data_IF_194891356377
#
_entry.id   IF_194891356377
#
_cell.length_a   1.000
_cell.length_b   1.000
_cell.length_c   1.000
_cell.angle_alpha   90.00
_cell.angle_beta   90.00
_cell.angle_gamma   90.00
#
_symmetry.space_group_name_H-M   'P 1'
#
loop_
_entity.id
_entity.type
_entity.pdbx_description
1 polymer ?
#
# COMPACT_ATOMS: atom_id res chain seq x y z
N UNK A 1 -58.47 45.06 26.32
CA UNK A 1 -57.34 45.52 26.21
C UNK A 1 -56.63 44.49 26.08
N UNK A 2 -56.15 43.65 25.55
CA UNK A 2 -55.13 43.34 24.23
C UNK A 2 -54.06 43.94 24.90
N UNK A 3 -52.79 42.37 24.56
CA UNK A 3 -52.44 42.09 23.19
C UNK A 3 -52.14 40.48 23.46
N UNK A 4 -52.02 39.83 22.29
CA UNK A 4 -51.39 38.36 22.12
C UNK A 4 -50.37 38.70 21.80
N UNK A 5 -49.26 37.77 22.21
CA UNK A 5 -48.15 37.05 21.55
C UNK A 5 -48.23 35.62 20.98
N UNK A 6 -48.15 35.61 20.09
CA UNK A 6 -47.95 33.88 19.49
C UNK A 6 -46.71 34.04 19.80
N UNK A 7 -46.64 32.85 20.45
CA UNK A 7 -45.09 31.99 20.26
C UNK A 7 -45.15 30.85 19.58
N UNK A 8 -44.72 30.81 18.31
CA UNK A 8 -44.28 29.97 17.17
C UNK A 8 -43.37 28.90 17.73
N UNK A 9 -43.93 27.84 17.84
CA UNK A 9 -43.47 26.13 17.73
C UNK A 9 -42.86 25.89 16.95
N UNK A 10 -41.21 26.01 17.14
CA UNK A 10 -40.25 25.65 16.63
C UNK A 10 -40.19 23.84 16.37
N UNK A 11 -40.25 23.61 15.48
CA UNK A 11 -40.08 22.06 14.95
C UNK A 11 -38.87 21.69 14.53
N UNK A 12 -38.11 20.78 16.05
CA UNK A 12 -37.07 20.85 15.92
C UNK A 12 -36.96 19.60 14.71
N UNK A 13 -36.47 19.85 13.41
CA UNK A 13 -35.78 18.54 12.67
C UNK A 13 -35.22 17.96 13.18
N UNK A 14 -35.42 16.59 13.54
CA UNK A 14 -34.21 15.79 13.63
C UNK A 14 -33.07 15.35 12.62
N UNK A 15 -31.46 15.39 12.42
CA UNK A 15 -31.25 15.10 11.03
C UNK A 15 -31.25 14.10 10.46
N UNK A 16 -31.97 13.60 9.32
CA UNK A 16 -31.98 12.77 8.91
C UNK A 16 -30.81 11.66 8.68
N UNK A 17 -31.09 10.34 9.00
CA UNK A 17 -30.13 9.24 9.00
C UNK A 17 -29.32 9.36 7.83
N UNK A 18 -27.94 9.70 7.50
CA UNK A 18 -28.01 9.14 6.65
C UNK A 18 -27.75 7.48 5.95
N UNK A 19 -28.68 7.46 5.04
CA UNK A 19 -29.23 6.27 4.21
C UNK A 19 -27.68 5.27 4.42
N UNK A 20 -27.72 3.60 5.23
CA UNK A 20 -26.86 2.95 4.56
C UNK A 20 -27.06 2.61 2.99
N UNK A 21 -25.86 2.92 2.35
CA UNK A 21 -25.10 2.95 1.62
C UNK A 21 -25.17 1.55 1.25
N UNK A 22 -26.00 0.21 0.41
CA UNK A 22 -25.80 -0.92 0.63
C UNK A 22 -24.61 -1.43 0.76
N UNK A 23 -24.60 -2.55 1.35
CA UNK A 23 -23.51 -3.76 1.25
C UNK A 23 -22.57 -3.91 0.52
N UNK A 24 -23.13 -3.56 -0.83
CA UNK A 24 -22.92 -4.75 -2.14
C UNK A 24 -22.07 -3.50 -3.15
N UNK A 25 -21.60 -2.47 -3.46
CA UNK A 25 -21.24 -1.59 -4.65
C UNK A 25 -19.68 -1.64 -4.86
N UNK A 26 -19.68 -2.72 -4.68
CA UNK A 26 -18.13 -2.77 -5.31
C UNK A 26 -16.90 -4.57 -4.68
N UNK A 27 -17.62 -5.24 -4.32
CA UNK A 27 -16.70 -6.43 -3.64
C UNK A 27 -15.83 -5.94 -2.48
N UNK A 28 -15.31 -6.89 -2.66
CA UNK A 28 -13.68 -6.70 -1.69
C UNK A 28 -13.21 -5.82 -2.13
N UNK A 29 -12.16 -5.56 -3.54
CA UNK A 29 -11.85 -4.54 -4.22
C UNK A 29 -12.52 -3.09 -3.88
N UNK A 30 -13.61 -2.98 -3.89
CA UNK A 30 -14.13 -1.73 -3.47
C UNK A 30 -13.83 -1.20 -2.20
N UNK A 31 -14.11 -2.18 -1.31
CA UNK A 31 -13.87 -2.11 -0.05
C UNK A 31 -12.45 -1.40 0.44
N UNK A 32 -11.63 -2.61 -0.06
CA UNK A 32 -10.19 -2.28 0.17
C UNK A 32 -9.91 -0.63 -0.37
N UNK A 33 -10.32 -0.60 -1.26
CA UNK A 33 -9.87 1.13 -2.04
C UNK A 33 -10.83 2.57 -1.11
N UNK A 34 -11.87 1.72 -0.79
CA UNK A 34 -12.94 2.67 0.23
C UNK A 34 -11.54 3.00 1.45
N UNK A 35 -11.08 2.08 2.03
CA UNK A 35 -10.37 1.73 3.15
C UNK A 35 -8.95 2.80 2.99
N UNK A 36 -8.28 2.93 1.73
CA UNK A 36 -7.73 3.42 1.35
C UNK A 36 -7.43 4.78 1.27
N UNK A 37 -8.90 5.39 0.84
CA UNK A 37 -9.57 6.59 0.65
C UNK A 37 -9.24 6.89 2.05
N UNK A 38 -10.15 6.70 2.88
CA UNK A 38 -9.97 6.63 4.63
C UNK A 38 -8.57 7.28 5.01
N UNK A 39 -7.73 6.19 4.52
CA UNK A 39 -6.72 6.24 5.41
C UNK A 39 -5.76 8.10 4.02
N UNK A 40 -5.99 8.14 3.08
CA UNK A 40 -5.22 9.11 2.58
C UNK A 40 -6.12 10.50 3.36
N UNK A 41 -7.34 10.84 3.60
CA UNK A 41 -7.89 11.89 4.05
C UNK A 41 -7.55 12.01 5.50
N UNK A 42 -7.20 10.71 6.28
CA UNK A 42 -6.76 11.16 7.43
C UNK A 42 -4.95 11.60 7.32
N UNK A 43 -4.29 10.80 6.75
CA UNK A 43 -2.93 11.43 6.15
C UNK A 43 -2.96 12.73 5.81
N UNK A 44 -3.46 13.30 5.11
CA UNK A 44 -3.72 14.47 4.50
C UNK A 44 -3.73 15.31 5.84
N UNK A 45 -4.22 15.45 6.81
CA UNK A 45 -4.66 15.81 8.06
C UNK A 45 -3.65 15.59 8.93
N UNK A 46 -2.90 15.19 8.78
CA UNK A 46 -1.42 15.09 9.49
C UNK A 46 -0.65 16.53 9.64
N UNK A 47 -0.18 17.06 10.68
CA UNK A 47 0.43 18.40 10.48
C UNK A 47 1.91 18.49 9.64
N UNK A 48 2.23 19.40 9.31
CA UNK A 48 3.77 19.19 8.50
C UNK A 48 4.98 18.66 9.04
N UNK A 49 5.44 17.77 8.32
CA UNK A 49 6.33 16.69 9.05
C UNK A 49 7.26 17.78 9.27
N UNK A 50 8.07 18.90 8.74
CA UNK A 50 9.04 19.48 9.35
C UNK A 50 10.42 19.51 8.71
N UNK A 51 11.56 20.07 8.88
CA UNK A 51 12.62 19.66 8.45
C UNK A 51 13.23 18.24 8.73
N UNK A 52 13.53 17.50 8.03
CA UNK A 52 14.61 17.28 6.66
C UNK A 52 13.45 17.48 5.61
N UNK A 53 11.96 16.96 6.11
CA UNK A 53 11.60 17.03 4.75
C UNK A 53 11.00 18.26 4.30
N UNK A 54 10.83 18.26 2.79
CA UNK A 54 10.67 19.44 1.97
C UNK A 54 9.70 19.19 0.85
N UNK A 55 9.33 17.79 0.52
CA UNK A 55 8.57 17.47 -0.54
C UNK A 55 7.99 16.02 0.09
N UNK A 56 6.47 15.99 0.22
CA UNK A 56 5.84 14.87 0.41
C UNK A 56 5.05 14.21 -0.93
N UNK A 57 4.93 13.08 -1.38
CA UNK A 57 3.85 12.54 -2.67
C UNK A 57 3.42 11.51 -2.35
N UNK A 58 2.19 11.25 -2.23
CA UNK A 58 0.97 11.01 -2.02
C UNK A 58 0.62 10.12 -3.57
N UNK A 59 1.03 9.12 -3.91
CA UNK A 59 0.77 8.17 -5.16
C UNK A 59 -0.45 7.84 -4.96
N UNK A 60 -1.43 7.61 -4.01
CA UNK A 60 -2.62 6.97 -3.90
C UNK A 60 -3.51 8.20 -4.26
N UNK A 61 -3.35 9.71 -4.46
CA UNK A 61 -3.89 10.51 -5.17
C UNK A 61 -3.43 10.78 -6.44
N UNK A 62 -2.28 11.30 -6.73
CA UNK A 62 -2.33 11.27 -8.60
C UNK A 62 -1.87 10.14 -9.48
N UNK A 63 -1.82 8.89 -8.77
CA UNK A 63 -1.36 7.62 -9.85
C UNK A 63 -2.65 6.79 -9.17
N UNK A 64 -3.93 7.46 -8.71
CA UNK A 64 -5.26 6.23 -8.53
C UNK A 64 -5.42 5.49 -9.15
N UNK A 65 -5.57 6.24 -10.73
CA UNK A 65 -6.17 5.30 -11.65
C UNK A 65 -5.27 3.81 -12.00
N UNK A 66 -4.13 3.74 -12.14
CA UNK A 66 -3.43 2.63 -12.42
C UNK A 66 -3.44 2.11 -11.01
N UNK A 67 -3.89 2.74 -9.82
CA UNK A 67 -3.42 2.21 -8.20
C UNK A 67 -4.91 1.09 -8.09
N UNK A 68 -6.13 1.39 -8.43
CA UNK A 68 -7.36 1.21 -8.70
C UNK A 68 -7.92 0.20 -9.99
N UNK A 69 -6.94 0.47 -10.86
CA UNK A 69 -7.20 -0.74 -11.99
C UNK A 69 -6.34 -1.92 -11.79
N UNK A 70 -5.01 -1.93 -10.56
CA UNK A 70 -3.93 -2.76 -10.23
C UNK A 70 -4.92 -3.89 -8.78
N UNK A 71 -5.87 -2.70 -8.01
CA UNK A 71 -6.72 -3.66 -6.97
C UNK A 71 -7.83 -4.26 -7.46
N UNK A 72 -8.16 -3.67 -8.43
CA UNK A 72 -9.97 -4.29 -8.98
C UNK A 72 -9.59 -5.45 -9.68
N UNK A 73 -8.17 -5.18 -10.57
CA UNK A 73 -7.45 -6.37 -11.21
C UNK A 73 -7.26 -7.91 -9.83
N UNK A 74 -6.71 -7.17 -9.30
CA UNK A 74 -5.73 -8.49 -8.20
C UNK A 74 -6.42 -9.19 -6.82
N UNK A 75 -7.37 -8.17 -6.24
CA UNK A 75 -7.85 -7.98 -5.11
C UNK A 75 -9.04 -8.26 -4.50
N UNK A 76 -9.91 -9.42 -5.89
CA UNK A 76 -11.57 -9.38 -5.80
C UNK A 76 -11.77 -10.58 -4.73
N UNK A 77 -11.03 -11.31 -4.28
CA UNK A 77 -11.03 -12.14 -3.46
C UNK A 77 -10.32 -12.45 -2.16
N UNK A 78 -10.68 -12.86 -1.03
CA UNK A 78 -9.83 -13.19 0.58
C UNK A 78 -8.16 -13.55 -0.26
N UNK A 79 -7.17 -13.02 0.83
CA UNK A 79 -6.02 -13.27 0.48
C UNK A 79 -5.76 -14.21 1.34
N UNK A 80 -4.57 -15.32 1.46
CA UNK A 80 -3.85 -16.35 2.38
C UNK A 80 -2.41 -15.47 2.77
N UNK A 81 -2.30 -14.35 2.01
CA UNK A 81 -0.88 -13.61 2.40
C UNK A 81 -0.55 -12.62 1.63
N UNK A 82 -0.19 -12.04 2.57
CA UNK A 82 0.02 -10.19 2.15
C UNK A 82 1.41 -9.76 2.32
N UNK A 83 2.15 -9.47 1.23
CA UNK A 83 3.55 -8.79 1.03
C UNK A 83 3.42 -7.51 1.23
N UNK A 84 4.30 -7.24 2.62
CA UNK A 84 4.13 -5.79 3.29
C UNK A 84 5.50 -5.35 2.96
N UNK A 85 5.05 -3.89 2.10
CA UNK A 85 6.93 -3.37 1.91
C UNK A 85 6.54 -1.79 3.32
N UNK A 86 7.46 -1.09 2.95
CA UNK A 86 7.54 0.01 4.07
C UNK A 86 6.55 1.15 3.51
N UNK A 87 7.17 1.67 2.12
CA UNK A 87 6.51 3.03 1.57
C UNK A 87 7.18 3.10 0.06
N UNK A 88 6.53 3.72 -0.62
CA UNK A 88 6.81 3.69 -2.09
C UNK A 88 8.36 4.54 -2.14
N UNK A 89 9.03 3.55 -3.20
CA UNK A 89 10.35 4.00 -3.92
C UNK A 89 10.21 4.81 -5.05
N UNK A 90 10.78 5.86 -4.98
CA UNK A 90 10.92 7.24 -6.06
C UNK A 90 11.03 6.86 -7.71
N UNK A 91 11.12 5.53 -8.17
CA UNK A 91 11.11 5.28 -9.54
C UNK A 91 10.14 4.01 -9.51
N UNK A 92 9.57 3.64 -8.66
CA UNK A 92 8.72 2.48 -8.67
C UNK A 92 6.32 2.98 -8.42
N UNK A 93 6.31 3.17 -6.91
CA UNK A 93 4.86 3.06 -7.19
C UNK A 93 5.02 4.60 -7.27
N UNK A 94 5.86 5.27 -6.59
CA UNK A 94 5.52 6.74 -6.53
C UNK A 94 5.28 7.27 -8.46
N UNK A 95 5.88 6.78 -8.85
CA UNK A 95 5.80 6.73 -10.72
C UNK A 95 4.06 6.11 -10.99
N UNK A 96 3.80 4.36 -10.11
CA UNK A 96 3.09 3.87 -11.16
C UNK A 96 1.82 3.66 -9.92
N UNK A 97 2.04 4.12 -9.28
CA UNK A 97 0.67 3.35 -7.84
C UNK A 97 0.65 2.06 -7.35
N UNK A 98 1.60 1.31 -8.18
CA UNK A 98 1.38 -0.10 -7.63
C UNK A 98 2.57 -0.51 -6.59
N UNK A 99 2.76 -0.92 -5.77
CA UNK A 99 3.58 -1.56 -4.67
C UNK A 99 4.64 -2.03 -5.39
N UNK A 100 6.17 -1.72 -5.29
CA UNK A 100 7.30 -2.25 -5.34
C UNK A 100 6.99 -2.04 -7.10
N UNK A 101 6.20 -1.29 -7.53
CA UNK A 101 5.44 -1.01 -9.01
C UNK A 101 6.82 -0.42 -9.98
N UNK A 102 8.05 -0.81 -10.34
CA UNK A 102 8.55 -1.13 -11.27
C UNK A 102 7.92 -0.63 -12.51
N UNK A 103 8.18 0.05 -13.78
CA UNK A 103 7.06 0.24 -14.54
C UNK A 103 6.95 -0.38 -15.47
N UNK A 104 8.40 -1.62 -16.12
CA UNK A 104 8.15 -2.12 -17.06
C UNK A 104 7.36 -3.75 -17.22
N UNK A 105 7.31 -4.12 -15.14
CA UNK A 105 6.90 -5.32 -14.41
C UNK A 105 5.01 -4.69 -14.63
N UNK A 106 5.08 -3.40 -14.49
CA UNK A 106 3.53 -2.70 -13.83
C UNK A 106 2.53 -2.94 -15.51
N UNK A 107 3.42 -2.47 -16.83
CA UNK A 107 2.52 -2.35 -17.98
C UNK A 107 2.34 -3.54 -18.53
N UNK A 108 3.73 -4.36 -18.61
CA UNK A 108 4.01 -5.18 -19.31
C UNK A 108 3.52 -6.73 -19.01
N UNK A 109 3.32 -7.07 -17.43
CA UNK A 109 3.12 -8.38 -16.76
C UNK A 109 1.81 -7.76 -16.04
N UNK A 110 1.91 -7.37 -15.22
CA UNK A 110 0.81 -6.48 -14.06
C UNK A 110 -0.49 -5.76 -15.17
N UNK A 111 -0.37 -6.10 -16.53
CA UNK A 111 -0.81 -5.16 -17.30
C UNK A 111 -2.17 -3.86 -16.74
N UNK A 112 -1.35 -2.97 -15.86
CA UNK A 112 -2.00 -2.41 -14.96
C UNK A 112 -1.50 -1.04 -15.82
N UNK A 113 -3.08 -0.11 -16.22
CA UNK A 113 -3.23 1.27 -16.64
C UNK A 113 -4.07 2.23 -15.72
N UNK A 114 -3.56 3.38 -16.70
CA UNK A 114 -4.67 4.63 -15.78
C UNK A 114 -3.48 5.76 -16.20
N UNK A 115 -4.21 6.85 -16.34
CA UNK A 115 -3.47 8.12 -16.01
C UNK A 115 -2.73 8.16 -14.51
N UNK A 116 -1.28 8.95 -14.73
CA UNK A 116 -0.81 9.47 -13.43
C UNK A 116 -0.61 10.87 -13.74
N UNK A 117 -1.16 11.28 -12.75
CA UNK A 117 -1.17 13.04 -12.59
C UNK A 117 0.20 13.41 -11.94
N UNK A 118 0.23 14.85 -12.02
CA UNK A 118 1.49 15.48 -10.66
C UNK A 118 1.31 15.64 -9.31
N UNK A 119 2.18 15.12 -8.58
CA UNK A 119 2.02 15.76 -7.30
C UNK A 119 1.73 17.19 -7.13
N UNK A 120 1.17 17.91 -6.03
CA UNK A 120 0.94 19.54 -6.38
C UNK A 120 2.46 20.17 -6.02
N UNK A 121 3.81 19.71 -5.64
CA UNK A 121 4.41 20.09 -5.83
C UNK A 121 5.82 18.54 -5.53
N UNK A 122 6.47 19.05 -7.08
CA UNK A 122 7.50 18.31 -7.62
C UNK A 122 8.69 18.57 -7.22
N UNK A 123 9.59 17.95 -6.70
CA UNK A 123 11.19 17.96 -6.51
C UNK A 123 11.51 18.22 -7.75
N UNK A 124 12.44 18.98 -8.67
CA UNK A 124 13.15 18.80 -9.85
C UNK A 124 13.98 17.51 -10.15
N UNK A 125 14.86 16.98 -8.87
CA UNK A 125 15.23 16.06 -9.27
C UNK A 125 14.48 14.55 -9.24
N UNK A 126 12.82 14.84 -8.60
CA UNK A 126 12.50 13.25 -8.57
C UNK A 126 10.59 13.55 -9.21
N UNK A 127 10.86 13.65 -10.26
CA UNK A 127 9.83 14.33 -11.60
C UNK A 127 9.06 12.90 -11.84
N UNK A 128 7.48 13.04 -11.30
CA UNK A 128 6.75 11.74 -11.58
C UNK A 128 6.36 11.35 -13.90
N UNK A 129 6.84 10.45 -13.78
CA UNK A 129 6.63 10.37 -15.51
C UNK A 129 5.71 9.34 -15.98
N UNK A 130 5.13 8.63 -14.36
CA UNK A 130 4.11 7.97 -14.76
C UNK A 130 4.58 6.81 -15.00
N UNK A 131 3.42 5.68 -15.67
CA UNK A 131 4.21 4.56 -16.38
C UNK A 131 4.99 4.46 -17.70
N UNK A 132 5.37 5.66 -17.66
CA UNK A 132 6.84 6.04 -19.51
C UNK A 132 7.80 6.07 -18.09
N UNK A 133 8.09 6.11 -16.95
CA UNK A 133 8.99 6.39 -16.05
C UNK A 133 10.40 5.14 -16.85
N UNK A 134 11.31 5.43 -17.78
CA UNK A 134 12.56 4.92 -17.96
C UNK A 134 13.21 4.21 -16.95
N UNK A 135 13.36 5.01 -15.53
CA UNK A 135 14.63 4.53 -14.66
C UNK A 135 13.59 3.19 -14.11
N UNK A 136 14.63 2.11 -13.86
CA UNK A 136 14.33 1.37 -13.25
C UNK A 136 14.35 1.24 -11.62
N UNK A 137 13.42 1.05 -10.82
CA UNK A 137 13.36 0.89 -9.68
C UNK A 137 13.76 -0.75 -8.93
N UNK A 138 15.18 -0.87 -8.60
CA UNK A 138 15.88 -2.29 -8.90
C UNK A 138 15.18 -2.86 -7.50
N UNK A 139 14.66 -2.45 -6.60
CA UNK A 139 13.97 -3.21 -5.42
C UNK A 139 12.58 -3.71 -6.11
N UNK A 140 11.54 -2.79 -7.13
CA UNK A 140 10.77 -3.63 -7.85
C UNK A 140 11.06 -4.56 -8.98
N UNK A 141 11.77 -4.73 -9.53
CA UNK A 141 12.04 -5.21 -10.73
C UNK A 141 12.57 -6.41 -9.85
N UNK A 142 13.51 -6.48 -8.88
CA UNK A 142 13.78 -7.86 -8.57
C UNK A 142 12.71 -8.60 -7.61
N UNK A 143 11.70 -8.00 -6.73
CA UNK A 143 10.72 -8.21 -6.31
C UNK A 143 9.52 -9.05 -7.78
N UNK A 144 9.14 -8.18 -8.12
CA UNK A 144 8.16 -8.61 -9.40
C UNK A 144 8.72 -9.82 -10.82
N UNK A 145 10.37 -9.65 -10.61
CA UNK A 145 10.87 -10.08 -11.53
C UNK A 145 10.89 -12.03 -10.85
N UNK A 146 11.45 -11.88 -9.58
CA UNK A 146 11.32 -13.17 -8.86
C UNK A 146 9.43 -13.46 -8.38
N UNK A 147 8.69 -12.88 -8.70
CA UNK A 147 7.23 -13.77 -8.65
C UNK A 147 6.84 -13.88 -10.16
N UNK A 148 7.13 -13.12 -11.12
CA UNK A 148 6.63 -13.77 -12.68
C UNK A 148 7.93 -15.27 -12.70
N UNK A 149 9.23 -15.19 -12.34
CA UNK A 149 9.48 -16.53 -12.47
C UNK A 149 9.04 -17.35 -11.63
N UNK A 150 8.30 -17.56 -10.76
CA UNK A 150 7.36 -18.68 -9.95
C UNK A 150 6.11 -18.61 -10.86
N UNK A 151 5.26 -17.77 -10.99
CA UNK A 151 3.90 -17.43 -11.42
C UNK A 151 3.83 -16.81 -12.70
N UNK A 152 4.13 -17.02 -13.85
CA UNK A 152 4.21 -16.67 -15.26
C UNK A 152 3.21 -15.62 -15.38
N UNK A 153 2.00 -16.61 -14.89
CA UNK A 153 0.73 -15.70 -14.92
C UNK A 153 0.23 -14.72 -13.65
N UNK A 154 0.59 -13.46 -14.01
CA UNK A 154 0.33 -13.30 -12.48
C UNK A 154 -1.10 -13.04 -11.68
N UNK A 155 -2.26 -14.05 -12.19
CA UNK A 155 -3.06 -14.34 -11.53
C UNK A 155 -3.19 -15.05 -10.33
N UNK A 156 -2.45 -16.64 -10.85
CA UNK A 156 -1.62 -17.43 -10.12
C UNK A 156 -0.66 -16.83 -8.46
N UNK A 157 -0.23 -15.99 -8.70
CA UNK A 157 0.39 -15.05 -7.42
C UNK A 157 -1.04 -14.79 -7.02
N UNK A 158 -1.77 -13.88 -7.55
CA UNK A 158 -2.75 -13.23 -6.85
C UNK A 158 -4.17 -14.07 -6.49
N UNK A 159 -3.97 -15.05 -6.40
CA UNK A 159 -5.24 -15.70 -6.29
C UNK A 159 -5.08 -16.18 -4.45
N UNK A 160 -3.71 -16.30 -3.70
CA UNK A 160 -3.34 -16.50 -3.09
C UNK A 160 -2.60 -15.37 -2.19
N UNK A 161 -2.34 -14.73 -2.74
CA UNK A 161 -1.30 -13.08 -2.19
C UNK A 161 -1.93 -12.01 -2.87
N UNK A 162 -1.40 -11.06 -1.75
CA UNK A 162 -1.37 -9.90 -2.62
C UNK A 162 -0.36 -8.73 -2.09
N UNK A 163 -0.24 -7.41 -2.30
CA UNK A 163 1.22 -6.90 -2.28
C UNK A 163 0.67 -5.76 -1.80
N UNK A 164 0.92 -4.64 -0.69
CA UNK A 164 0.72 -3.54 0.50
C UNK A 164 1.71 -2.73 0.26
N UNK A 165 1.94 -1.25 0.71
CA UNK A 165 2.71 -0.52 1.56
C UNK A 165 2.53 0.01 2.94
N UNK A 166 3.03 -0.57 4.02
CA UNK A 166 2.44 0.31 5.02
C UNK A 166 2.05 1.70 5.26
N UNK A 167 2.91 1.98 4.57
CA UNK A 167 2.83 3.94 4.02
C UNK A 167 2.87 4.27 2.62
N UNK A 168 1.27 4.94 2.49
CA UNK A 168 1.86 5.84 1.20
C UNK A 168 2.17 6.08 0.78
N UNK A 169 3.21 7.26 1.67
CA UNK A 169 3.40 8.73 1.56
C UNK A 169 5.22 8.28 1.26
N UNK A 170 5.48 8.76 0.28
CA UNK A 170 6.79 9.25 -0.30
C UNK A 170 7.61 10.75 0.23
N UNK A 171 8.55 10.73 0.96
CA UNK A 171 9.07 12.01 1.61
C UNK A 171 10.41 12.08 0.88
N UNK A 172 11.02 13.54 0.69
CA UNK A 172 12.23 13.55 0.09
C UNK A 172 12.64 15.14 0.99
N UNK A 173 13.62 15.14 1.01
CA UNK A 173 14.64 16.19 1.62
C UNK A 173 14.81 17.05 0.33
N UNK A 174 15.40 18.45 0.67
CA UNK A 174 15.61 19.60 0.03
C UNK A 174 16.21 19.16 -1.38
N UNK A 175 17.38 18.06 -0.76
CA UNK A 175 18.23 17.62 -1.87
C UNK A 175 17.48 16.52 -2.97
N UNK A 176 16.36 16.32 -3.09
CA UNK A 176 15.74 15.17 -3.87
C UNK A 176 15.91 13.58 -2.78
N UNK A 177 16.99 13.74 -2.28
CA UNK A 177 17.48 12.13 -1.72
C UNK A 177 15.88 12.09 -1.00
N UNK A 178 15.57 10.90 -1.10
CA UNK A 178 15.02 9.98 -0.29
C UNK A 178 14.76 9.54 1.30
N UNK A 179 13.58 10.24 1.97
CA UNK A 179 14.01 9.96 3.19
C UNK A 179 12.77 8.33 3.73
N UNK A 180 13.22 7.63 4.14
CA UNK A 180 12.51 6.44 5.02
C UNK A 180 12.05 6.99 6.02
N UNK A 181 10.78 6.40 6.60
CA UNK A 181 9.90 7.14 7.33
C UNK A 181 10.36 6.71 8.90
N UNK A 182 11.69 6.06 9.26
CA UNK A 182 13.16 6.04 10.41
C UNK A 182 13.52 7.60 10.37
N UNK A 183 14.14 8.23 9.31
CA UNK A 183 14.53 10.01 9.19
C UNK A 183 13.61 10.49 9.55
N UNK A 184 12.12 10.37 9.47
CA UNK A 184 11.35 11.82 9.83
C UNK A 184 11.10 12.27 11.45
N UNK A 185 11.25 13.43 11.46
CA UNK A 185 11.03 13.93 13.00
C UNK A 185 10.70 13.34 14.12
N UNK A 186 10.83 12.71 14.80
CA UNK A 186 9.84 11.63 16.00
C UNK A 186 8.61 11.85 16.05
N UNK A 187 8.20 13.03 16.36
CA UNK A 187 6.65 13.30 16.96
C UNK A 187 5.58 13.43 15.36
N UNK A 188 6.09 13.63 14.38
CA UNK A 188 5.43 13.25 13.42
C UNK A 188 5.57 11.74 12.45
N UNK A 189 6.51 11.17 12.87
CA UNK A 189 6.90 9.82 12.80
C UNK A 189 5.71 9.23 13.46
N UNK A 190 5.93 9.29 14.45
CA UNK A 190 4.79 8.63 15.30
C UNK A 190 3.60 8.48 15.51
N UNK A 191 3.31 9.64 14.94
CA UNK A 191 1.81 9.91 14.60
C UNK A 191 1.15 9.37 13.14
N UNK A 192 2.14 9.05 12.46
CA UNK A 192 2.01 9.23 10.73
C UNK A 192 1.91 7.34 10.70
N UNK A 193 2.90 6.28 12.02
CA UNK A 193 3.05 5.39 12.32
C UNK A 193 1.51 4.54 13.04
N UNK A 194 1.13 5.67 13.80
CA UNK A 194 -0.01 4.77 14.83
C UNK A 194 -1.21 5.27 12.97
N UNK A 195 -1.40 5.93 12.96
CA UNK A 195 -2.10 5.72 11.65
C UNK A 195 -2.35 4.40 10.90
N UNK A 196 -0.79 4.48 10.33
CA UNK A 196 -0.82 4.01 9.04
C UNK A 196 -1.18 2.26 9.88
N UNK A 197 -0.83 2.32 10.88
CA UNK A 197 -0.90 0.46 11.70
C UNK A 197 -2.57 0.22 11.82
N UNK A 198 -3.03 1.32 12.41
CA UNK A 198 -4.66 1.54 12.40
C UNK A 198 -4.80 0.33 10.75
N UNK A 199 -4.16 1.06 9.96
CA UNK A 199 -4.98 1.39 8.63
C UNK A 199 -4.74 -0.39 7.74
N UNK A 200 -3.59 -0.83 8.17
CA UNK A 200 -2.76 -2.04 8.10
C UNK A 200 -3.98 -3.03 8.72
N UNK A 201 -4.00 -3.32 10.06
CA UNK A 201 -4.60 -4.12 11.20
C UNK A 201 -6.20 -4.04 10.54
N UNK A 202 -6.63 -3.07 9.66
CA UNK A 202 -7.93 -3.16 9.11
C UNK A 202 -8.06 -4.05 7.96
N UNK A 203 -7.09 -3.60 7.09
CA UNK A 203 -6.93 -3.89 5.62
C UNK A 203 -6.62 -5.73 5.49
N UNK A 204 -5.44 -6.17 6.47
CA UNK A 204 -5.55 -7.24 6.71
C UNK A 204 -6.68 -8.26 7.09
N UNK A 205 -7.34 -7.74 7.94
CA UNK A 205 -8.73 -8.31 8.70
C UNK A 205 -10.03 -8.21 7.72
N UNK A 206 -9.85 -7.31 6.59
CA UNK A 206 -10.62 -7.27 5.63
C UNK A 206 -10.03 -8.18 4.57
N UNK A 207 -8.94 -8.20 4.32
CA UNK A 207 -8.77 -9.49 2.92
C UNK A 207 -8.57 -10.79 3.94
N UNK A 208 -8.75 -11.31 4.87
CA UNK A 208 -8.96 -12.25 5.48
C UNK A 208 -7.38 -13.06 5.52
N UNK A 209 -6.31 -12.13 5.83
CA UNK A 209 -4.56 -13.07 5.93
C UNK A 209 -4.63 -13.48 7.00
N UNK A 210 -4.21 -15.21 6.59
CA UNK A 210 -3.76 -15.57 7.80
C UNK A 210 -1.84 -15.17 8.00
N UNK A 211 -1.23 -14.65 6.89
CA UNK A 211 0.20 -14.39 7.14
C UNK A 211 0.77 -13.14 6.20
N UNK A 212 1.35 -12.18 6.76
CA UNK A 212 1.86 -11.44 6.61
C UNK A 212 3.45 -11.53 6.25
N UNK A 213 4.01 -11.41 5.05
CA UNK A 213 5.49 -11.25 5.09
C UNK A 213 6.15 -9.94 4.74
N UNK A 214 6.77 -9.52 5.43
CA UNK A 214 7.27 -8.41 5.52
C UNK A 214 8.62 -7.95 4.96
N UNK A 215 8.75 -7.03 3.89
CA UNK A 215 9.80 -6.94 3.09
C UNK A 215 10.59 -5.99 3.76
N UNK A 216 11.89 -6.81 3.88
CA UNK A 216 12.74 -6.23 5.14
C UNK A 216 12.40 -5.94 6.87
N UNK A 217 13.42 -6.03 7.72
CA UNK A 217 13.08 -5.87 9.04
C UNK A 217 12.28 -4.72 9.43
N UNK A 218 11.98 -4.13 8.99
CA UNK A 218 11.37 -2.61 9.11
C UNK A 218 9.79 -3.01 9.10
N UNK A 219 9.41 -3.71 7.97
CA UNK A 219 7.89 -3.53 7.30
C UNK A 219 7.35 -4.87 8.56
N UNK A 220 8.72 -5.81 8.71
CA UNK A 220 8.04 -7.05 9.36
C UNK A 220 7.66 -6.83 11.07
N UNK A 221 8.96 -6.05 11.27
CA UNK A 221 8.56 -5.24 12.72
C UNK A 221 7.22 -4.09 13.36
N UNK A 222 7.23 -3.86 12.19
CA UNK A 222 6.39 -3.19 12.15
C UNK A 222 4.60 -3.73 11.70
N UNK A 223 4.57 -4.51 11.21
CA UNK A 223 3.48 -4.97 10.78
C UNK A 223 3.36 -6.04 12.04
N UNK A 224 4.43 -6.97 12.80
CA UNK A 224 3.76 -7.72 14.30
C UNK A 224 3.64 -6.67 15.29
N UNK A 225 4.21 -5.83 15.71
CA UNK A 225 3.54 -4.78 16.05
C UNK A 225 2.32 -3.99 16.26
N UNK A 226 1.72 -3.92 15.35
CA UNK A 226 0.38 -3.06 14.68
C UNK A 226 -0.38 -3.98 14.88
N UNK A 227 -0.42 -5.52 14.41
CA UNK A 227 -1.20 -7.01 14.69
C UNK A 227 -1.42 -7.16 15.74
N UNK A 228 -0.17 -7.66 16.89
CA UNK A 228 -0.04 -7.57 18.09
C UNK A 228 -1.31 -6.86 18.93
N UNK A 229 -1.38 -5.36 18.21
CA UNK A 229 -2.10 -4.50 19.63
C UNK A 229 -3.77 -4.48 18.86
N UNK A 230 -3.42 -5.28 17.54
CA UNK A 230 -5.06 -5.35 17.06
C UNK A 230 -5.87 -6.68 17.58
N UNK A 231 -5.58 -8.01 18.24
CA UNK A 231 -6.06 -8.41 18.49
C UNK A 231 -6.37 -9.60 17.26
N UNK A 232 -5.55 -9.64 16.28
CA UNK A 232 -5.90 -10.39 15.11
C UNK A 232 -4.51 -11.54 15.46
N UNK A 233 -4.87 -12.92 15.00
CA UNK A 233 -4.36 -13.60 15.14
C UNK A 233 -3.79 -14.09 14.05
N UNK A 234 -2.56 -13.42 13.08
CA UNK A 234 -2.03 -13.19 11.96
C UNK A 234 -0.71 -14.00 12.13
N UNK A 235 0.27 -14.47 11.31
CA UNK A 235 1.12 -15.27 11.65
C UNK A 235 1.95 -13.71 10.71
N UNK A 236 3.59 -13.00 11.25
CA UNK A 236 4.11 -12.08 10.72
C UNK A 236 5.42 -12.45 10.62
N UNK A 237 6.12 -12.69 9.07
CA UNK A 237 7.26 -13.55 9.31
C UNK A 237 8.00 -12.24 8.37
N UNK A 238 9.61 -12.03 8.29
CA UNK A 238 10.35 -11.60 7.06
C UNK A 238 10.57 -12.11 6.04
N UNK A 239 10.62 -11.41 4.75
CA UNK A 239 11.44 -11.72 3.57
C UNK A 239 12.88 -10.78 3.44
N UNK A 240 13.92 -11.20 3.52
CA UNK A 240 15.17 -10.06 3.40
C UNK A 240 14.62 -8.87 2.22
N UNK A 241 14.73 -7.85 2.04
CA UNK A 241 14.74 -6.90 1.14
C UNK A 241 15.77 -6.82 0.15
N UNK A 242 14.85 -6.69 -1.36
CA UNK A 242 15.50 -6.41 -2.48
C UNK A 242 16.64 -4.83 -2.55
N UNK A 243 16.60 -4.47 -2.00
CA UNK A 243 17.12 -3.13 -2.11
C UNK A 243 18.76 -3.41 -2.07
N UNK A 244 19.71 -2.89 -3.38
CA UNK A 244 20.92 -2.84 -3.70
C UNK A 244 22.03 -2.31 -2.63
N UNK A 245 21.34 -1.41 -1.81
CA UNK A 245 21.75 -0.74 -0.62
C UNK A 245 22.18 -2.12 0.69
N UNK A 246 21.72 -3.50 0.78
CA UNK A 246 21.85 -4.64 0.91
C UNK A 246 22.92 -5.45 0.36
N UNK A 247 23.78 -5.55 0.60
CA UNK A 247 25.10 -6.54 0.07
C UNK A 247 24.85 -7.72 0.13
N UNK A 248 24.39 -8.46 1.04
CA UNK A 248 23.68 -9.33 0.74
C UNK A 248 22.49 -9.81 -0.56
N UNK A 249 21.96 -8.61 -0.84
CA UNK A 249 20.52 -8.78 -1.61
C UNK A 249 21.53 -8.63 -3.18
N UNK A 250 22.75 -8.48 -3.38
CA UNK A 250 23.70 -8.36 -4.60
C UNK A 250 24.52 -9.47 -5.09
N UNK A 251 24.55 -10.85 -3.93
CA UNK A 251 24.55 -11.85 -3.96
C UNK A 251 23.58 -12.88 -4.18
N UNK A 252 22.85 -12.83 -5.05
CA UNK A 252 22.16 -13.10 -5.00
C UNK A 252 20.47 -13.45 -4.30
N UNK A 253 20.00 -11.92 -4.26
CA UNK A 253 18.57 -12.19 -3.39
C UNK A 253 17.36 -13.12 -4.01
N UNK A 254 17.03 -13.52 -5.47
CA UNK A 254 16.51 -14.19 -5.95
C UNK A 254 15.96 -15.58 -4.98
N UNK A 255 17.18 -16.58 -4.90
CA UNK A 255 17.55 -17.62 -4.53
C UNK A 255 17.21 -18.08 -2.87
N UNK A 256 17.54 -16.75 -1.95
CA UNK A 256 17.43 -15.80 -0.44
C UNK A 256 15.98 -16.33 -0.33
N UNK A 257 15.28 -15.28 -1.22
CA UNK A 257 13.96 -15.40 -1.31
C UNK A 257 12.97 -16.66 -1.82
N UNK A 258 13.33 -17.09 -2.63
CA UNK A 258 12.66 -18.69 -2.77
C UNK A 258 12.82 -19.64 -1.40
N UNK A 259 14.28 -19.80 -1.25
CA UNK A 259 14.34 -20.63 0.06
C UNK A 259 13.60 -20.44 1.07
N UNK A 260 13.19 -18.67 1.43
CA UNK A 260 12.52 -18.41 2.49
C UNK A 260 11.20 -18.57 2.28
N UNK A 261 10.57 -18.76 1.32
CA UNK A 261 9.18 -18.58 0.71
C UNK A 261 9.12 -20.19 0.93
N UNK A 262 10.06 -21.02 0.74
CA UNK A 262 9.79 -22.62 0.97
C UNK A 262 9.32 -22.56 2.43
N UNK A 263 10.28 -22.18 3.23
CA UNK A 263 10.22 -22.25 4.35
C UNK A 263 8.59 -22.03 5.14
N UNK A 264 8.17 -20.87 4.79
CA UNK A 264 7.22 -20.29 4.93
C UNK A 264 5.90 -20.87 4.16
N UNK A 265 6.18 -22.01 3.31
CA UNK A 265 4.74 -22.59 3.34
C UNK A 265 4.55 -22.05 1.88
N UNK A 266 5.10 -21.10 1.30
CA UNK A 266 4.03 -20.38 0.18
C UNK A 266 4.23 -20.79 -1.32
N UNK A 267 5.50 -21.11 -1.38
CA UNK A 267 5.85 -22.02 -2.80
C UNK A 267 4.68 -23.08 -3.37
N UNK A 268 4.80 -23.62 -2.58
CA UNK A 268 2.99 -24.72 -2.20
C UNK A 268 1.87 -24.29 -2.61
N UNK A 269 1.45 -22.92 -2.08
CA UNK A 269 0.36 -22.34 -2.27
C UNK A 269 0.73 -21.95 -4.00
N UNK A 270 1.87 -21.22 -4.15
CA UNK A 270 1.43 -21.32 -5.75
C UNK A 270 1.63 -22.31 -6.63
N UNK A 271 1.56 -23.05 -6.23
CA UNK A 271 1.98 -24.40 -6.93
C UNK A 271 0.30 -24.98 -7.21
N UNK A 272 -0.43 -24.93 -6.17
CA UNK A 272 -1.75 -25.05 -5.91
C UNK A 272 -2.76 -24.76 -7.43
N UNK A 273 -2.03 -23.96 -8.05
CA UNK A 273 -2.85 -23.02 -9.17
C UNK A 273 -3.18 -23.55 -10.27
N UNK A 274 -1.19 -23.96 -10.13
CA UNK A 274 -0.76 -24.83 -11.90
C UNK A 274 -1.03 -26.57 -11.85
N UNK A 275 -1.08 -27.02 -11.21
CA UNK A 275 -1.38 -28.49 -10.58
C UNK A 275 -2.86 -28.69 -11.24
N UNK A 276 -4.35 -27.65 -10.85
CA UNK A 276 -5.11 -27.69 -11.62
C UNK A 276 -6.05 -27.16 -12.67
N UNK A 277 -4.97 -27.41 -13.57
CA UNK A 277 -4.93 -26.86 -14.97
C UNK A 277 -5.08 -27.92 -15.80
#
# INVERSE_FOLDING_TARGET
MEEREAEAAGTVTEPAAVAEAGEDEGGLAGRFLRLEREQSVLLQALPPFGEPVSHVYHPLDYAWEPHCDFVRRYCCTPKRVLFLGMNPGPFGMAQTGVPFGEAWHVREWLQVAGGVKKPPSEHPKRPVLGLACQRAEVSGARFWGLVRTLCPDPHLFFRHCFVHNHCPLLFLASSGRNLPPTELPPAQRDRLMVLCDRMLARAVGLLGVGLVVGIGRYAERRARRALAASGLAVRVEGLPHPSPRNPRANRGWEELAKARLGELGVLELLEEGVRRR
#
